data_IF_782514128966
#
_entry.id   IF_782514128966
#
_cell.length_a   1.000
_cell.length_b   1.000
_cell.length_c   1.000
_cell.angle_alpha   90.00
_cell.angle_beta   90.00
_cell.angle_gamma   90.00
#
_symmetry.space_group_name_H-M   'P 1'
#
loop_
_entity.id
_entity.type
_entity.pdbx_description
1 polymer ?
#
# COMPACT_ATOMS: atom_id res chain seq x y z
N UNK A 1 30.11 -25.31 11.73
CA UNK A 1 29.53 -23.87 12.65
C UNK A 1 30.59 -23.62 13.42
N UNK A 2 31.00 -22.64 13.79
CA UNK A 2 31.64 -21.86 14.54
C UNK A 2 31.00 -21.62 15.68
N UNK A 3 31.36 -21.22 17.14
CA UNK A 3 30.65 -20.69 18.03
C UNK A 3 30.23 -19.00 17.55
N UNK A 4 31.46 -18.31 16.92
CA UNK A 4 31.08 -17.06 17.16
C UNK A 4 29.97 -17.32 15.58
N UNK A 5 30.31 -17.99 14.58
CA UNK A 5 28.82 -18.33 13.51
C UNK A 5 27.86 -18.28 14.19
N UNK A 6 27.37 -19.45 15.44
CA UNK A 6 26.15 -19.63 16.21
C UNK A 6 25.86 -18.22 16.99
N UNK A 7 27.08 -17.47 17.64
CA UNK A 7 26.43 -16.55 18.03
C UNK A 7 25.56 -15.07 17.18
N UNK A 8 26.47 -14.93 16.05
CA UNK A 8 26.10 -14.00 14.78
C UNK A 8 24.67 -14.53 14.58
N UNK A 9 24.40 -15.77 14.60
CA UNK A 9 23.12 -16.07 13.61
C UNK A 9 22.22 -15.56 14.82
N UNK A 10 22.28 -16.34 15.89
CA UNK A 10 21.10 -15.84 17.10
C UNK A 10 21.34 -14.51 16.94
N UNK A 11 21.86 -13.66 16.83
CA UNK A 11 21.72 -11.80 17.07
C UNK A 11 20.53 -11.85 15.88
N UNK A 12 21.09 -12.06 14.67
CA UNK A 12 20.73 -12.03 13.23
C UNK A 12 19.15 -12.24 13.58
N UNK A 13 18.39 -13.66 13.46
CA UNK A 13 17.35 -13.95 14.52
C UNK A 13 16.51 -13.22 14.98
N UNK A 14 16.95 -12.94 16.51
CA UNK A 14 16.68 -12.04 17.22
C UNK A 14 15.99 -10.88 17.06
N UNK A 15 17.12 -10.05 16.35
CA UNK A 15 16.94 -8.60 15.20
C UNK A 15 15.20 -8.73 14.81
N UNK A 16 16.01 -10.25 13.52
CA UNK A 16 14.47 -9.94 12.88
C UNK A 16 13.28 -9.78 13.53
N UNK A 17 12.91 -10.98 14.21
CA UNK A 17 12.15 -10.70 15.33
C UNK A 17 10.91 -9.87 15.93
N UNK A 18 11.78 -8.91 16.10
CA UNK A 18 12.28 -7.26 16.84
C UNK A 18 11.53 -6.69 15.81
N UNK A 19 11.88 -6.85 14.78
CA UNK A 19 11.51 -6.26 13.14
C UNK A 19 10.16 -6.42 12.52
N UNK A 20 9.93 -7.56 12.52
CA UNK A 20 8.21 -8.50 12.49
C UNK A 20 7.72 -7.84 13.85
N UNK A 21 7.70 -8.14 14.97
CA UNK A 21 7.00 -7.72 15.80
C UNK A 21 6.49 -6.37 15.78
N UNK A 22 7.48 -5.04 15.90
CA UNK A 22 7.21 -3.80 15.04
C UNK A 22 6.36 -3.54 13.92
N UNK A 23 6.86 -3.95 13.07
CA UNK A 23 6.10 -4.04 11.75
C UNK A 23 4.53 -4.56 11.90
N UNK A 24 4.67 -5.50 12.74
CA UNK A 24 2.87 -6.32 13.53
C UNK A 24 2.16 -4.91 14.21
N UNK A 25 3.07 -4.29 15.09
CA UNK A 25 2.31 -3.23 16.04
C UNK A 25 1.86 -2.26 15.34
N UNK A 26 3.33 -1.75 13.89
CA UNK A 26 2.54 -0.38 13.14
C UNK A 26 1.27 -1.12 11.97
N UNK A 27 0.75 -2.15 11.51
CA UNK A 27 0.07 -2.99 10.42
C UNK A 27 -1.46 -2.22 12.06
N UNK A 28 -1.50 -2.85 13.09
CA UNK A 28 -2.45 -3.00 13.92
C UNK A 28 -2.73 -1.65 14.33
N UNK A 29 -1.74 -0.63 14.35
CA UNK A 29 -2.06 0.93 15.42
C UNK A 29 -2.48 1.33 13.88
N UNK A 30 -1.80 1.42 13.00
CA UNK A 30 -2.30 2.01 11.56
C UNK A 30 -3.99 1.90 11.37
N UNK A 31 -3.89 0.54 11.17
CA UNK A 31 -5.83 0.18 11.30
C UNK A 31 -6.54 0.91 12.11
N UNK A 32 -6.22 0.80 13.49
CA UNK A 32 -6.91 1.06 14.65
C UNK A 32 -6.94 2.51 14.54
N UNK A 33 -5.95 3.62 14.00
CA UNK A 33 -6.29 5.42 13.61
C UNK A 33 -6.83 5.35 12.60
N UNK A 34 -7.04 4.56 11.47
CA UNK A 34 -7.74 4.67 10.09
C UNK A 34 -9.07 4.19 9.92
N UNK A 35 -9.35 3.40 11.30
CA UNK A 35 -10.60 2.39 10.56
C UNK A 35 -11.94 3.60 11.29
N UNK A 36 -11.74 4.68 11.70
CA UNK A 36 -13.22 5.29 11.61
C UNK A 36 -13.35 6.45 9.86
N UNK A 37 -11.89 6.53 9.43
CA UNK A 37 -12.18 6.83 8.31
C UNK A 37 -12.44 5.62 7.08
N UNK A 38 -12.09 4.39 7.14
CA UNK A 38 -12.47 3.10 6.51
C UNK A 38 -13.92 3.32 6.79
N UNK A 39 -14.30 3.41 7.73
CA UNK A 39 -16.51 3.60 7.72
C UNK A 39 -16.64 4.46 6.83
N UNK A 40 -16.17 5.89 7.39
CA UNK A 40 -17.06 6.92 7.32
C UNK A 40 -16.46 7.24 5.24
N UNK A 41 -15.66 6.75 4.65
CA UNK A 41 -14.69 6.75 3.37
C UNK A 41 -15.30 5.79 2.32
N UNK A 42 -15.37 4.44 3.45
CA UNK A 42 -15.50 3.02 2.25
C UNK A 42 -16.71 2.42 2.59
N UNK A 43 -17.29 2.30 3.58
CA UNK A 43 -18.33 1.64 3.36
C UNK A 43 -19.41 1.84 2.92
N UNK A 44 -19.71 3.10 3.37
CA UNK A 44 -21.21 3.78 2.96
C UNK A 44 -21.22 3.73 1.41
N UNK A 45 -19.61 3.86 0.38
CA UNK A 45 -19.74 3.52 -1.04
C UNK A 45 -20.52 2.53 -1.57
N UNK A 46 -20.79 2.44 -2.42
CA UNK A 46 -21.35 1.58 -3.69
C UNK A 46 -20.35 -0.03 -3.84
N UNK A 47 -20.70 -0.79 -3.93
CA UNK A 47 -19.21 -2.08 -3.92
C UNK A 47 -18.95 -1.47 -5.74
N UNK A 48 -17.89 -1.64 -5.83
CA UNK A 48 -16.85 -1.56 -7.09
C UNK A 48 -15.30 -2.25 -6.95
N UNK A 49 -15.21 -2.51 -8.01
CA UNK A 49 -13.59 -2.99 -8.36
C UNK A 49 -12.54 -2.74 -7.37
N UNK A 50 -12.65 -1.37 -7.32
CA UNK A 50 -11.84 -0.61 -6.53
C UNK A 50 -12.15 -0.66 -5.32
N UNK A 51 -13.35 -0.89 -4.46
CA UNK A 51 -13.70 -1.17 -3.56
C UNK A 51 -13.17 -2.46 -2.41
N UNK A 52 -13.35 -3.49 -3.39
CA UNK A 52 -12.65 -5.00 -3.35
C UNK A 52 -11.78 -5.21 -3.30
N UNK A 53 -10.29 -4.58 -4.22
CA UNK A 53 -8.93 -4.37 -4.49
C UNK A 53 -8.30 -3.46 -3.27
N UNK A 54 -9.43 -2.28 -2.49
CA UNK A 54 -8.87 -1.76 -1.22
C UNK A 54 -9.06 -2.46 -0.27
N UNK A 55 -10.00 -3.61 -0.28
CA UNK A 55 -10.46 -4.25 1.09
C UNK A 55 -9.02 -5.33 0.94
N UNK A 56 -9.28 -5.71 0.05
CA UNK A 56 -8.05 -7.05 -0.15
C UNK A 56 -6.57 -6.88 0.22
N UNK A 57 -5.64 -5.17 -0.28
CA UNK A 57 -4.90 -4.80 -0.14
C UNK A 57 -4.78 -4.61 1.60
N UNK A 58 -5.84 -3.98 1.64
CA UNK A 58 -5.90 -3.60 3.72
C UNK A 58 -6.20 -5.15 4.46
N UNK A 59 -6.76 -6.19 4.25
CA UNK A 59 -6.66 -7.23 5.33
C UNK A 59 -5.57 -8.51 5.23
N UNK A 60 -5.80 -8.54 3.58
CA UNK A 60 -4.41 -9.61 3.83
C UNK A 60 -3.12 -9.15 4.49
N UNK A 61 -2.68 -8.22 4.72
CA UNK A 61 -1.38 -8.12 5.91
C UNK A 61 -1.45 -8.67 7.09
N UNK A 62 -2.74 -8.94 7.37
CA UNK A 62 -3.10 -9.07 8.36
C UNK A 62 -2.76 -10.89 8.83
N UNK A 63 -3.58 -11.35 7.47
CA UNK A 63 -2.98 -12.75 7.67
C UNK A 63 -1.13 -13.25 6.98
N UNK A 64 -0.86 -12.37 6.45
CA UNK A 64 0.84 -12.13 6.83
C UNK A 64 1.55 -12.80 7.67
N UNK A 65 1.21 -10.86 8.27
CA UNK A 65 1.79 -10.47 9.56
C UNK A 65 1.52 -12.46 10.61
N UNK A 66 0.38 -12.45 10.86
CA UNK A 66 -0.05 -13.66 12.13
C UNK A 66 0.42 -14.87 11.66
N UNK A 67 0.35 -15.02 10.38
CA UNK A 67 0.96 -16.45 10.17
C UNK A 67 2.15 -16.85 10.16
N UNK A 68 3.30 -15.65 10.02
CA UNK A 68 4.12 -15.82 10.04
C UNK A 68 4.95 -15.61 11.80
N UNK A 69 4.21 -14.58 12.57
CA UNK A 69 5.05 -14.12 13.85
C UNK A 69 4.79 -15.98 14.23
N UNK A 70 3.30 -16.16 14.55
CA UNK A 70 3.15 -17.84 14.81
C UNK A 70 4.34 -18.82 14.50
N UNK A 71 4.84 -18.67 12.95
CA UNK A 71 5.43 -19.79 13.10
C UNK A 71 7.38 -19.50 13.47
N UNK A 72 7.63 -17.81 13.61
CA UNK A 72 9.02 -17.64 13.99
C UNK A 72 9.11 -17.61 15.97
N UNK A 73 7.99 -17.51 16.31
CA UNK A 73 8.06 -17.29 17.80
C UNK A 73 7.62 -18.46 18.82
N UNK A 74 7.03 -19.27 17.89
CA UNK A 74 6.01 -20.40 19.19
C UNK A 74 7.16 -21.65 18.89
N UNK A 75 7.54 -21.66 19.54
CA UNK A 75 8.61 -23.31 19.96
C UNK A 75 7.88 -24.24 19.75
N UNK A 76 8.85 -25.65 19.35
CA UNK A 76 8.37 -26.71 19.03
C UNK A 76 7.10 -26.76 17.31
N UNK A 77 7.70 -26.08 16.54
CA UNK A 77 6.76 -25.63 15.36
C UNK A 77 7.21 -27.09 14.54
N UNK A 78 6.47 -27.45 13.99
CA UNK A 78 7.36 -29.01 13.11
C UNK A 78 8.00 -28.26 11.55
N UNK A 79 8.97 -28.85 11.44
CA UNK A 79 9.77 -28.70 10.34
C UNK A 79 8.64 -28.02 8.81
N UNK A 80 8.19 -29.62 8.81
CA UNK A 80 6.47 -29.43 7.70
C UNK A 80 6.25 -28.27 7.37
N UNK A 81 5.41 -27.63 9.20
CA UNK A 81 5.05 -26.19 9.20
C UNK A 81 5.47 -25.09 8.46
N UNK A 82 6.92 -24.87 9.29
CA UNK A 82 8.12 -24.21 8.80
C UNK A 82 8.21 -23.58 7.56
N UNK A 83 8.07 -25.05 6.61
CA UNK A 83 8.30 -25.02 4.96
C UNK A 83 6.90 -24.49 4.72
N UNK A 84 5.63 -24.86 5.45
CA UNK A 84 4.87 -24.29 4.48
C UNK A 84 4.65 -22.84 4.77
N UNK A 85 5.13 -22.28 5.87
CA UNK A 85 4.79 -20.68 5.79
C UNK A 85 5.92 -19.77 4.97
N UNK A 86 7.14 -20.62 4.97
CA UNK A 86 8.12 -20.20 3.79
C UNK A 86 7.43 -20.27 2.76
N UNK A 87 6.74 -20.99 2.54
CA UNK A 87 5.97 -20.83 0.44
C UNK A 87 4.89 -19.77 1.09
N UNK A 88 4.19 -19.70 1.77
CA UNK A 88 2.98 -18.77 1.74
C UNK A 88 2.98 -17.85 2.22
N UNK A 89 3.70 -17.33 2.79
CA UNK A 89 4.14 -15.75 2.97
C UNK A 89 4.68 -15.02 1.71
N UNK A 90 5.52 -15.43 1.23
CA UNK A 90 5.96 -14.87 0.03
C UNK A 90 5.18 -14.99 -1.28
N UNK A 91 4.12 -15.96 -1.60
CA UNK A 91 2.78 -16.18 -2.35
C UNK A 91 1.87 -15.07 -1.76
N UNK A 92 1.88 -14.95 -0.67
CA UNK A 92 0.76 -14.10 -0.21
C UNK A 92 0.91 -12.50 -0.19
N UNK A 93 2.62 -12.03 0.04
CA UNK A 93 3.38 -10.90 -0.09
C UNK A 93 3.09 -10.69 -1.69
N UNK A 94 3.63 -11.63 -2.33
CA UNK A 94 3.06 -11.39 -3.83
C UNK A 94 2.15 -10.97 -4.54
N UNK A 95 1.22 -11.64 -4.00
CA UNK A 95 -0.64 -11.33 -4.27
C UNK A 95 -0.69 -9.98 -3.57
N UNK A 96 -0.32 -9.66 -2.41
CA UNK A 96 -0.66 -8.52 -2.24
C UNK A 96 -0.03 -6.85 -2.45
N UNK A 97 1.11 -7.47 -3.20
CA UNK A 97 2.07 -5.97 -3.74
C UNK A 97 1.11 -5.87 -4.87
N UNK A 98 0.61 -7.14 -6.18
CA UNK A 98 -0.17 -6.79 -7.05
C UNK A 98 -1.12 -5.77 -7.16
N UNK A 99 -1.80 -6.52 -5.71
CA UNK A 99 -3.23 -5.79 -5.71
C UNK A 99 -3.11 -4.34 -5.16
N UNK A 100 -1.99 -4.33 -4.63
CA UNK A 100 -1.62 -2.77 -4.07
C UNK A 100 -1.45 -1.78 -5.25
N UNK A 101 -0.48 -2.62 -6.06
CA UNK A 101 0.12 -1.48 -7.20
C UNK A 101 -1.10 -1.57 -8.31
N UNK A 102 -2.08 -2.69 -8.58
CA UNK A 102 -3.07 -2.43 -9.57
C UNK A 102 -4.31 -1.18 -8.80
N UNK A 103 -4.31 -0.99 -7.70
CA UNK A 103 -4.90 0.35 -7.22
C UNK A 103 -4.64 1.37 -7.35
N UNK A 104 -3.09 1.43 -7.15
CA UNK A 104 -2.22 2.75 -7.42
C UNK A 104 -1.99 2.67 -8.66
N UNK A 105 -1.83 2.40 -9.38
CA UNK A 105 -2.51 1.96 -10.95
C UNK A 105 -3.67 2.53 -11.70
N UNK A 106 -5.28 2.21 -10.83
CA UNK A 106 -5.95 2.72 -11.81
C UNK A 106 -6.08 3.95 -10.84
N UNK A 107 -5.52 4.29 -9.71
CA UNK A 107 -5.71 5.63 -9.26
C UNK A 107 -5.13 6.84 -10.45
N UNK A 108 -3.85 6.69 -10.25
CA UNK A 108 -2.96 7.11 -11.83
C UNK A 108 -3.65 6.94 -13.01
N UNK A 109 -4.09 6.31 -13.41
CA UNK A 109 -5.39 6.28 -14.71
C UNK A 109 -6.29 7.17 -14.36
N UNK A 110 -6.78 7.31 -13.35
CA UNK A 110 -7.68 8.33 -13.12
C UNK A 110 -7.61 9.64 -13.16
N UNK A 111 -6.18 10.01 -12.92
CA UNK A 111 -5.76 11.38 -12.90
C UNK A 111 -5.35 11.92 -14.06
N UNK A 112 -5.11 10.82 -14.84
CA UNK A 112 -4.45 10.90 -16.55
C UNK A 112 -5.60 10.85 -17.12
N UNK A 113 -6.93 11.83 -16.31
CA UNK A 113 -7.83 11.82 -17.14
C UNK A 113 -8.83 10.64 -17.97
N UNK A 114 -8.62 9.18 -17.59
CA UNK A 114 -8.91 7.85 -17.60
C UNK A 114 -8.82 7.25 -19.31
N UNK A 115 -7.47 7.96 -19.90
CA UNK A 115 -7.14 7.80 -21.48
C UNK A 115 -6.36 6.16 -21.29
N UNK A 116 -7.14 5.73 -22.53
CA UNK A 116 -7.13 4.43 -22.67
C UNK A 116 -5.93 4.09 -22.92
N UNK A 117 -4.83 4.64 -23.81
CA UNK A 117 -3.40 4.71 -23.90
C UNK A 117 -2.97 4.74 -23.03
N UNK A 118 -3.29 5.32 -21.75
CA UNK A 118 -2.63 4.90 -20.77
C UNK A 118 -2.53 3.53 -19.49
N UNK A 119 -4.32 3.50 -19.73
CA UNK A 119 -4.57 2.17 -19.26
C UNK A 119 -3.61 0.72 -20.14
N UNK A 120 -3.70 0.93 -21.31
CA UNK A 120 -2.93 0.00 -22.12
C UNK A 120 -1.01 -0.29 -21.34
N UNK A 121 -0.90 0.97 -21.28
CA UNK A 121 0.56 1.12 -21.03
C UNK A 121 0.60 0.09 -19.50
N UNK A 122 -0.46 0.59 -18.85
CA UNK A 122 -0.11 -0.10 -17.19
C UNK A 122 -0.57 -1.49 -17.13
N UNK A 123 -1.19 -1.84 -17.93
CA UNK A 123 -1.40 -3.02 -18.29
C UNK A 123 -0.48 -3.90 -19.25
N UNK A 124 0.58 -3.65 -19.70
CA UNK A 124 1.37 -3.63 -20.49
C UNK A 124 2.74 -3.89 -19.82
N UNK A 125 2.91 -3.11 -19.26
CA UNK A 125 4.08 -2.64 -18.24
C UNK A 125 3.91 -3.72 -17.03
N UNK A 126 2.51 -3.88 -16.33
CA UNK A 126 2.28 -5.30 -14.98
C UNK A 126 2.35 -6.60 -16.01
N UNK A 127 1.81 -6.93 -17.05
CA UNK A 127 1.47 -7.70 -17.05
C UNK A 127 3.64 -8.14 -17.33
N UNK A 128 4.10 -7.41 -17.99
CA UNK A 128 5.47 -7.30 -18.19
C UNK A 128 6.09 -7.25 -17.03
N UNK A 129 5.77 -6.87 -16.06
CA UNK A 129 6.52 -6.91 -14.40
C UNK A 129 6.41 -7.80 -13.84
N UNK A 130 4.44 -8.20 -13.57
CA UNK A 130 4.04 -9.49 -12.83
C UNK A 130 4.43 -11.00 -12.60
N UNK A 131 3.82 -10.98 -14.13
CA UNK A 131 4.61 -12.37 -14.86
C UNK A 131 5.96 -13.02 -14.54
N UNK A 132 6.95 -12.67 -14.73
CA UNK A 132 8.19 -12.61 -14.50
C UNK A 132 8.57 -12.82 -13.02
N UNK A 133 7.91 -11.76 -12.52
CA UNK A 133 8.16 -12.06 -10.80
C UNK A 133 7.79 -12.98 -9.94
N UNK A 134 6.12 -13.34 -10.46
CA UNK A 134 5.36 -14.57 -10.03
C UNK A 134 6.89 -15.97 -10.30
N UNK A 135 7.34 -16.12 -11.51
CA UNK A 135 8.45 -16.88 -12.42
C UNK A 135 8.81 -17.31 -10.76
N UNK A 136 9.90 -16.13 -10.38
CA UNK A 136 10.42 -15.65 -9.78
C UNK A 136 10.52 -15.96 -8.26
N UNK A 137 9.40 -15.80 -7.60
CA UNK A 137 9.01 -16.12 -6.69
C UNK A 137 8.37 -17.83 -6.25
N UNK A 138 7.84 -18.43 -7.78
CA UNK A 138 7.62 -19.93 -7.59
C UNK A 138 8.71 -20.35 -7.51
N UNK A 139 9.99 -20.09 -8.14
CA UNK A 139 11.51 -21.06 -8.45
C UNK A 139 11.99 -20.40 -6.84
N UNK A 140 11.90 -19.64 -6.12
CA UNK A 140 12.02 -19.50 -4.80
C UNK A 140 11.81 -20.51 -3.62
N UNK A 141 9.83 -20.41 -3.57
CA UNK A 141 9.41 -21.37 -2.73
C UNK A 141 9.28 -23.25 -3.56
N UNK A 142 9.56 -23.61 -5.18
CA UNK A 142 10.29 -24.51 -5.21
C UNK A 142 11.60 -24.86 -4.41
N UNK A 143 12.35 -24.26 -4.29
CA UNK A 143 13.65 -24.62 -3.57
C UNK A 143 14.24 -24.28 -2.37
N UNK A 144 13.20 -23.68 -1.46
CA UNK A 144 13.59 -23.70 0.19
C UNK A 144 13.36 -24.76 0.85
N UNK A 145 14.00 -24.91 1.65
CA UNK A 145 14.05 -26.32 2.51
C UNK A 145 14.33 -25.69 4.04
N UNK A 146 13.78 -26.80 4.74
CA UNK A 146 14.14 -26.64 6.27
C UNK A 146 15.08 -26.82 6.41
N UNK A 147 16.19 -26.07 6.67
CA UNK A 147 17.24 -26.29 7.64
C UNK A 147 17.44 -26.09 9.55
N UNK A 148 18.13 -27.40 9.62
CA UNK A 148 18.39 -27.90 11.40
C UNK A 148 18.25 -26.79 12.07
N UNK A 149 17.72 -26.09 12.88
CA UNK A 149 18.18 -25.26 13.69
C UNK A 149 18.71 -25.91 14.97
N UNK A 150 20.52 -25.03 14.86
CA UNK A 150 21.11 -25.57 16.34
C UNK A 150 20.67 -25.15 17.48
N UNK A 151 19.69 -24.12 17.54
CA UNK A 151 18.73 -23.51 18.82
C UNK A 151 17.24 -23.76 18.61
N UNK A 152 16.68 -24.31 18.63
CA UNK A 152 14.86 -24.65 18.17
C UNK A 152 14.25 -23.81 18.94
N UNK A 153 14.81 -24.04 20.63
CA UNK A 153 14.13 -22.75 21.83
C UNK A 153 14.14 -21.37 20.94
N UNK A 154 14.93 -20.67 20.35
CA UNK A 154 14.85 -19.10 19.79
C UNK A 154 15.13 -18.89 18.45
N UNK A 155 15.65 -20.28 17.68
CA UNK A 155 14.72 -20.05 16.23
C UNK A 155 13.93 -21.73 15.59
N UNK A 156 12.73 -21.41 15.81
CA UNK A 156 12.41 -22.71 15.68
C UNK A 156 12.03 -23.28 14.02
N UNK A 157 12.29 -22.15 13.19
CA UNK A 157 12.34 -22.01 11.61
C UNK A 157 13.14 -21.21 11.02
N UNK A 158 14.48 -22.25 10.48
CA UNK A 158 15.17 -21.69 9.49
C UNK A 158 15.15 -22.58 7.81
N UNK A 159 15.47 -21.76 7.17
CA UNK A 159 14.91 -22.35 5.73
C UNK A 159 16.50 -22.04 5.10
N UNK A 160 16.38 -22.71 3.43
CA UNK A 160 17.68 -22.32 2.76
C UNK A 160 17.70 -20.88 2.44
N UNK A 161 18.66 -20.33 1.67
CA UNK A 161 18.93 -19.04 1.21
C UNK A 161 18.70 -19.16 -0.62
N UNK A 162 18.02 -18.78 -0.97
CA UNK A 162 18.39 -18.01 -2.22
C UNK A 162 17.70 -16.94 -3.29
N UNK A 163 18.80 -16.25 -3.87
CA UNK A 163 19.13 -14.62 -4.18
C UNK A 163 17.92 -14.57 -5.36
N UNK A 164 17.63 -15.26 -5.57
CA UNK A 164 17.02 -14.43 -7.07
C UNK A 164 15.28 -13.81 -6.47
N UNK A 165 14.88 -13.61 -5.28
CA UNK A 165 14.30 -12.82 -4.79
C UNK A 165 14.49 -11.60 -5.27
N UNK A 166 15.52 -11.05 -5.59
CA UNK A 166 15.50 -9.69 -5.87
C UNK A 166 15.14 -8.80 -7.00
N UNK A 167 15.02 -9.67 -7.70
CA UNK A 167 14.24 -10.25 -9.14
C UNK A 167 13.08 -9.53 -9.50
N UNK A 168 12.11 -10.24 -8.43
CA UNK A 168 11.22 -9.54 -7.93
C UNK A 168 10.93 -8.23 -7.42
N UNK A 169 11.50 -7.99 -6.66
CA UNK A 169 11.31 -6.51 -6.23
C UNK A 169 12.07 -5.55 -7.07
N UNK A 170 13.25 -5.45 -8.20
CA UNK A 170 13.45 -4.56 -9.16
C UNK A 170 12.16 -4.81 -10.39
N UNK A 171 11.23 -5.78 -10.43
CA UNK A 171 10.32 -5.93 -11.36
C UNK A 171 9.30 -4.69 -10.69
N UNK A 172 8.93 -5.12 -9.42
CA UNK A 172 7.73 -4.33 -8.47
C UNK A 172 8.95 -2.91 -8.66
N UNK A 173 9.97 -2.48 -8.28
CA UNK A 173 10.32 -1.67 -8.45
C UNK A 173 10.25 -0.14 -10.09
N UNK A 174 10.33 -0.99 -10.84
CA UNK A 174 10.28 -0.51 -12.11
C UNK A 174 8.73 0.03 -12.25
N UNK A 175 7.42 -1.33 -12.12
CA UNK A 175 6.37 -0.25 -12.18
C UNK A 175 6.45 0.21 -11.28
N UNK A 176 6.50 0.29 -10.07
CA UNK A 176 6.39 1.62 -9.36
C UNK A 176 6.73 3.10 -9.93
N UNK A 177 8.17 2.97 -10.79
CA UNK A 177 9.12 4.07 -11.18
C UNK A 177 8.07 4.61 -12.26
N UNK A 178 7.22 3.79 -13.28
CA UNK A 178 6.30 4.39 -13.77
C UNK A 178 5.05 4.82 -13.80
N UNK A 179 4.46 4.15 -12.60
CA UNK A 179 3.65 4.55 -11.48
C UNK A 179 3.81 6.18 -11.34
N UNK A 180 4.85 6.36 -10.93
CA UNK A 180 5.33 7.71 -10.35
C UNK A 180 6.00 9.05 -11.36
N UNK A 181 6.28 8.28 -12.53
CA UNK A 181 6.71 9.27 -13.60
C UNK A 181 4.88 9.64 -13.94
N UNK A 182 3.66 8.63 -14.39
CA UNK A 182 2.70 9.40 -14.90
C UNK A 182 2.05 10.41 -13.73
N UNK A 183 2.10 9.78 -12.43
CA UNK A 183 1.62 10.30 -11.30
C UNK A 183 2.35 12.00 -11.07
N UNK A 184 3.55 12.08 -11.34
CA UNK A 184 4.53 13.53 -11.44
C UNK A 184 4.08 14.25 -12.64
N UNK A 185 3.88 13.64 -13.86
CA UNK A 185 3.46 14.35 -14.96
C UNK A 185 2.22 15.02 -14.71
N UNK A 186 1.19 14.18 -14.47
CA UNK A 186 0.09 14.55 -14.53
C UNK A 186 -0.06 15.39 -13.00
N UNK A 187 0.38 15.64 -12.05
CA UNK A 187 0.30 16.35 -11.02
C UNK A 187 1.30 17.99 -11.66
N UNK A 188 2.39 17.94 -11.99
CA UNK A 188 3.24 19.03 -12.75
C UNK A 188 1.55 19.78 -13.67
N UNK A 189 0.96 18.97 -14.52
CA UNK A 189 0.28 19.42 -15.53
C UNK A 189 -0.56 20.26 -14.93
N UNK A 190 -1.43 19.34 -13.72
CA UNK A 190 -2.73 20.24 -12.79
C UNK A 190 -2.03 21.23 -12.45
N UNK A 191 -0.99 21.38 -11.49
CA UNK A 191 -0.19 22.58 -11.11
C UNK A 191 -0.43 23.98 -11.91
N UNK A 192 0.43 23.33 -13.09
CA UNK A 192 0.33 24.42 -14.35
C UNK A 192 -0.84 25.32 -14.66
N UNK A 193 -1.79 24.05 -14.22
CA UNK A 193 -2.98 24.57 -15.01
C UNK A 193 -3.57 25.42 -13.76
N UNK A 194 -3.81 25.56 -12.85
CA UNK A 194 -4.56 25.46 -11.30
C UNK A 194 -3.97 26.41 -10.21
N UNK A 195 -4.69 27.53 -10.29
CA UNK A 195 -4.43 28.33 -8.96
C UNK A 195 -4.85 27.87 -7.59
N UNK A 196 -5.69 26.71 -7.65
CA UNK A 196 -6.62 25.96 -6.57
C UNK A 196 -5.07 25.73 -5.44
N UNK A 197 -5.30 25.78 -4.38
CA UNK A 197 -4.53 25.28 -2.87
C UNK A 197 -4.63 23.73 -2.76
N UNK A 198 -6.08 23.43 -3.68
CA UNK A 198 -6.41 21.74 -3.42
C UNK A 198 -5.57 21.06 -4.65
N UNK A 199 -5.10 21.58 -5.72
CA UNK A 199 -4.61 20.73 -6.31
C UNK A 199 -3.11 20.82 -5.94
N UNK A 200 -2.57 21.34 -5.10
CA UNK A 200 -1.08 21.84 -4.19
C UNK A 200 -0.65 20.51 -3.35
N UNK A 201 -1.41 20.47 -2.90
CA UNK A 201 -1.77 19.67 -1.20
C UNK A 201 -1.83 18.31 -1.69
N UNK A 202 -2.64 17.81 -2.44
CA UNK A 202 -3.02 16.61 -2.97
C UNK A 202 -1.95 15.73 -4.13
N UNK A 203 -1.13 16.91 -4.73
CA UNK A 203 -0.01 16.19 -5.27
C UNK A 203 1.08 16.11 -5.12
N UNK A 204 1.12 17.57 -3.68
CA UNK A 204 2.42 17.35 -2.86
C UNK A 204 2.58 16.54 -1.98
N UNK A 205 1.63 15.92 -1.30
CA UNK A 205 1.74 14.85 -0.14
C UNK A 205 1.18 13.40 -0.98
N UNK A 206 0.12 13.35 -2.27
CA UNK A 206 0.32 12.11 -2.79
C UNK A 206 1.66 11.60 -3.73
N UNK A 207 2.55 12.45 -4.04
CA UNK A 207 3.48 11.95 -4.62
C UNK A 207 4.32 11.38 -3.61
N UNK A 208 4.96 11.79 -2.56
CA UNK A 208 5.65 11.56 -1.41
C UNK A 208 4.85 9.91 -1.33
N UNK A 209 3.97 9.31 -0.96
CA UNK A 209 3.97 8.12 -1.24
C UNK A 209 4.41 7.08 -1.89
N UNK A 210 4.48 7.57 -3.53
CA UNK A 210 4.98 6.46 -4.11
C UNK A 210 6.66 6.89 -3.89
N UNK A 211 6.91 8.07 -3.88
CA UNK A 211 8.56 7.95 -3.63
C UNK A 211 8.88 7.14 -2.30
N UNK A 212 8.42 7.44 -1.17
CA UNK A 212 8.56 6.15 -0.01
C UNK A 212 8.51 4.47 -0.47
N UNK A 213 7.37 4.27 -1.35
CA UNK A 213 7.17 2.94 -2.17
C UNK A 213 8.09 2.60 -3.07
N UNK A 214 8.71 3.47 -3.79
CA UNK A 214 10.06 3.24 -4.48
C UNK A 214 11.35 3.27 -3.58
N UNK A 215 11.57 3.88 -2.19
CA UNK A 215 12.64 3.52 -1.71
C UNK A 215 12.42 2.61 -1.05
N UNK A 216 11.67 2.08 -0.45
CA UNK A 216 11.29 0.61 0.51
C UNK A 216 11.82 -0.87 -0.78
N UNK A 217 10.85 -0.55 -1.78
CA UNK A 217 11.44 -1.42 -2.70
C UNK A 217 12.97 -1.33 -3.33
N UNK A 218 13.62 -0.15 -2.93
CA UNK A 218 15.32 -0.40 -3.48
C UNK A 218 16.15 -0.44 -2.13
N UNK A 219 15.58 -0.41 -1.00
CA UNK A 219 16.31 -0.74 0.05
C UNK A 219 15.93 -2.09 0.26
N UNK A 220 14.88 -2.65 -0.02
CA UNK A 220 14.83 -4.71 -0.29
C UNK A 220 15.98 -5.17 -1.03
N UNK A 221 15.93 -4.80 -2.42
CA UNK A 221 16.86 -4.79 -3.11
C UNK A 221 18.45 -4.71 -2.32
N UNK A 222 19.01 -3.78 -1.88
CA UNK A 222 20.00 -3.60 -1.41
C UNK A 222 20.15 -4.88 -0.25
N UNK A 223 19.39 -4.72 0.22
CA UNK A 223 19.55 -5.69 1.65
C UNK A 223 19.22 -7.33 1.07
N UNK A 224 18.56 -7.78 0.18
CA UNK A 224 18.89 -9.08 -0.56
C UNK A 224 20.48 -9.19 -1.05
N UNK A 225 20.48 -8.51 -2.09
CA UNK A 225 22.04 -8.66 -2.67
C UNK A 225 23.57 -8.26 -1.98
N UNK A 226 23.38 -7.14 -0.70
CA UNK A 226 24.36 -7.01 0.27
C UNK A 226 24.41 -7.84 1.15
N UNK A 227 23.29 -8.01 2.31
CA UNK A 227 23.63 -8.51 3.23
C UNK A 227 23.73 -10.29 3.30
N UNK A 228 24.55 -10.55 4.63
CA UNK A 228 24.14 -12.19 4.87
C UNK A 228 22.96 -12.58 5.57
N UNK A 229 23.01 -14.01 5.23
CA UNK A 229 21.70 -14.96 5.31
C UNK A 229 21.71 -14.61 6.54
N UNK A 230 19.83 -14.87 6.82
CA UNK A 230 19.38 -14.11 8.29
C UNK A 230 18.82 -12.25 8.12
N UNK A 231 19.34 -12.04 6.98
CA UNK A 231 18.87 -10.43 7.47
C UNK A 231 18.43 -9.92 5.55
N UNK A 232 18.83 -11.13 5.02
CA UNK A 232 18.48 -10.77 3.86
C UNK A 232 16.85 -10.29 3.62
N UNK A 233 16.05 -10.83 4.22
CA UNK A 233 14.44 -10.57 4.30
C UNK A 233 14.10 -9.86 5.40
N UNK A 234 14.99 -9.26 6.19
CA UNK A 234 14.46 -8.62 7.56
C UNK A 234 12.94 -7.26 7.12
N UNK A 235 13.79 -6.57 6.21
CA UNK A 235 12.52 -5.68 5.44
C UNK A 235 11.51 -6.24 4.54
N UNK A 236 11.48 -7.44 4.06
CA UNK A 236 10.77 -7.67 3.16
C UNK A 236 9.16 -7.76 4.01
N UNK A 237 8.97 -7.97 5.58
CA UNK A 237 7.66 -7.81 5.75
C UNK A 237 7.17 -6.20 6.20
N UNK A 238 8.58 -5.42 6.95
CA UNK A 238 8.15 -4.47 6.58
C UNK A 238 7.61 -3.41 5.90
N UNK A 239 8.26 -4.36 4.74
CA UNK A 239 7.87 -3.40 3.23
C UNK A 239 6.34 -3.69 3.25
N UNK A 240 6.28 -4.96 3.09
CA UNK A 240 4.77 -5.48 2.60
C UNK A 240 4.01 -4.81 3.63
N UNK A 241 4.06 -4.48 4.78
CA UNK A 241 3.36 -3.96 6.08
C UNK A 241 2.85 -2.44 5.50
N UNK A 242 4.30 -1.34 4.99
CA UNK A 242 4.42 -0.24 4.44
C UNK A 242 3.65 -0.10 3.01
N UNK A 243 3.49 -1.06 2.72
CA UNK A 243 3.16 -0.98 1.28
C UNK A 243 1.64 -0.93 1.47
N UNK A 244 1.39 -2.10 2.00
CA UNK A 244 -0.61 -2.11 2.15
C UNK A 244 -0.62 -0.72 2.99
N UNK A 245 -0.43 0.11 3.60
CA UNK A 245 -0.50 1.11 4.78
C UNK A 245 -0.27 2.52 3.55
N UNK A 246 0.54 2.55 2.76
CA UNK A 246 1.10 3.76 1.96
C UNK A 246 0.11 3.70 0.97
N UNK A 247 -0.42 2.56 0.64
CA UNK A 247 -1.53 2.49 -0.69
C UNK A 247 -2.93 2.54 -0.33
N UNK A 248 -3.32 2.59 1.10
CA UNK A 248 -4.51 2.70 1.82
C UNK A 248 -4.38 4.23 2.25
N UNK A 249 -3.45 4.90 3.17
CA UNK A 249 -3.53 6.14 2.92
C UNK A 249 -3.72 7.10 2.05
N UNK A 250 -3.16 6.88 0.93
CA UNK A 250 -3.28 7.86 -0.50
C UNK A 250 -4.80 7.42 -0.74
N UNK A 251 -5.32 6.56 -0.80
CA UNK A 251 -7.25 6.43 -1.22
C UNK A 251 -7.58 7.27 -0.34
N UNK A 252 -7.37 7.12 0.92
CA UNK A 252 -8.39 8.01 2.30
C UNK A 252 -7.90 9.46 1.68
N UNK A 253 -6.68 10.04 1.48
CA UNK A 253 -6.64 10.81 1.18
C UNK A 253 -7.12 11.74 0.06
N UNK A 254 -7.43 10.98 -0.77
CA UNK A 254 -8.21 11.53 -1.71
C UNK A 254 -9.64 11.21 -1.97
N UNK A 255 -10.05 10.52 -1.19
CA UNK A 255 -11.82 10.22 -0.62
C UNK A 255 -11.63 11.51 0.31
N UNK A 256 -11.72 12.09 0.90
CA UNK A 256 -11.75 12.71 2.46
C UNK A 256 -11.83 14.01 2.07
N UNK A 257 -10.41 14.57 0.58
CA UNK A 257 -10.53 15.89 0.01
C UNK A 257 -11.27 15.98 -1.03
N UNK A 258 -11.98 14.55 -1.69
CA UNK A 258 -12.86 14.66 -2.87
C UNK A 258 -14.54 15.27 -2.11
N UNK A 259 -14.35 14.41 -0.67
CA UNK A 259 -15.91 15.09 0.11
C UNK A 259 -15.57 16.09 0.55
N UNK A 260 -14.44 16.80 0.91
CA UNK A 260 -14.57 18.13 1.29
C UNK A 260 -14.51 19.31 0.21
N UNK A 261 -14.51 19.18 -1.23
CA UNK A 261 -14.69 19.38 -2.50
C UNK A 261 -15.84 20.00 -2.39
N UNK A 262 -16.93 18.57 -2.12
CA UNK A 262 -17.91 18.75 -2.59
C UNK A 262 -18.95 18.99 -1.61
N UNK A 263 -18.71 19.42 -0.31
CA UNK A 263 -19.05 20.07 0.69
C UNK A 263 -19.47 21.58 0.51
N UNK A 264 -17.79 21.79 0.10
CA UNK A 264 -18.01 23.55 -0.08
C UNK A 264 -18.26 24.15 -1.37
N UNK A 265 -18.24 22.91 -2.23
CA UNK A 265 -19.32 23.43 -3.30
C UNK A 265 -20.56 23.44 -3.10
N UNK A 266 -21.33 22.72 -2.33
CA UNK A 266 -22.32 22.20 -1.56
C UNK A 266 -23.16 23.86 -1.19
N UNK A 267 -22.37 23.80 0.17
CA UNK A 267 -22.52 25.62 0.71
C UNK A 267 -22.52 26.75 -0.10
N UNK A 268 -21.23 26.78 -1.08
CA UNK A 268 -21.59 27.88 -2.01
C UNK A 268 -22.89 28.12 -2.87
N UNK A 269 -23.47 26.58 -3.26
CA UNK A 269 -24.63 27.03 -3.69
C UNK A 269 -25.70 27.41 -2.92
N UNK A 270 -25.73 26.47 -1.73
CA UNK A 270 -26.45 27.18 -0.53
C UNK A 270 -26.30 28.51 -0.40
N UNK A 271 -25.46 28.87 0.14
CA UNK A 271 -25.33 30.34 0.17
C UNK A 271 -25.57 31.43 -0.55
N UNK A 272 -25.50 30.96 -1.99
CA UNK A 272 -26.40 31.85 -3.00
C UNK A 272 -27.53 31.52 -3.49
N UNK A 273 -27.92 30.36 -2.58
CA UNK A 273 -29.58 30.38 -2.42
C UNK A 273 -30.54 31.60 -1.62
N UNK A 274 -29.39 32.22 -0.80
CA UNK A 274 -30.33 32.98 0.63
C UNK A 274 -30.12 34.40 0.30
N UNK A 275 -30.45 35.35 0.08
CA UNK A 275 -31.50 36.02 0.50
C UNK A 275 -32.20 36.71 -0.23
N UNK A 276 -33.37 36.97 -1.23
CA UNK A 276 -34.04 38.03 -1.87
C UNK A 276 -34.91 38.70 -0.57
N UNK A 277 -35.04 39.65 -0.03
CA UNK A 277 -36.32 40.32 0.76
C UNK A 277 -37.10 40.82 -0.09
N UNK A 278 -38.10 40.15 -0.75
CA UNK A 278 -39.00 41.59 -1.21
C UNK A 278 -39.48 41.65 -0.03
N UNK A 279 -39.50 43.47 0.02
CA UNK A 279 -40.58 44.43 0.33
C UNK A 279 -41.66 44.84 0.23
N UNK A 280 -42.68 44.15 1.13
CA UNK A 280 -44.48 44.20 0.12
C UNK A 280 -44.28 45.94 0.16
N UNK A 281 -45.03 46.37 -1.15
CA UNK A 281 -45.43 47.60 -1.33
C UNK A 281 -46.75 47.57 -0.47
N UNK A 282 -47.20 48.94 -0.23
CA UNK A 282 -48.79 48.70 0.46
C UNK A 282 -49.18 49.41 -1.02
N UNK A 283 -49.94 49.01 -1.72
CA UNK A 283 -51.22 49.85 -2.27
C UNK A 283 -51.79 49.97 -1.67
N UNK A 284 -52.44 51.78 -1.59
CA UNK A 284 -53.75 52.21 -1.39
C UNK A 284 -54.58 52.97 -2.05
N UNK A 285 -55.45 52.33 -2.86
CA UNK A 285 -56.19 52.76 -4.05
C UNK A 285 -56.94 53.54 -3.05
N UNK A 286 -57.46 55.02 -2.88
CA UNK A 286 -58.52 55.27 -2.79
C UNK A 286 -58.72 56.45 -3.30
N UNK A 287 -60.21 56.23 -4.49
CA UNK A 287 -60.65 57.14 -5.33
C UNK A 287 -61.66 57.90 -4.50
N UNK A 288 -61.85 59.25 -4.98
CA UNK A 288 -63.41 59.10 -5.27
C UNK A 288 -63.47 60.97 -6.04
N UNK A 289 -63.56 61.00 -7.28
CA UNK A 289 -64.76 62.52 -7.70
C UNK A 289 -64.80 63.13 -7.42
N UNK A 290 -65.72 64.42 -8.01
CA UNK A 290 -64.71 65.51 -8.37
C UNK A 290 -64.70 66.94 -7.64
#
# INVERSE_FOLDING_TARGET
MSAADLVATLVRAKNANFVHVSSATILYLDYLLTFDWEVSLIWDSPWSAVKVLFLLTRYIPFMDVTTTLYYQITPGVSPTSCVISGRLAPASITVGIILAETLLAIRTWSLCRCSTMIALVFIATGLGCFIPAIIAVKDYIKTIQYLPSPVPTVLPCLLTKRDNLYIAYALVLAFEAVILGFTAVAGVAAYRQSKSHFVKVVFKDGVLYYVYLGALSLVNIIMILLLPTGYDYLLVFMHRVLHSILACRVIFHLRAEGNRGWISTTENKAGSTSINFNHPTEDSTITTTP
#
